data_IF_643598697131
#
_entry.id   IF_643598697131
#
_cell.length_a   1.000
_cell.length_b   1.000
_cell.length_c   1.000
_cell.angle_alpha   90.00
_cell.angle_beta   90.00
_cell.angle_gamma   90.00
#
_symmetry.space_group_name_H-M   'P 1'
#
loop_
_entity.id
_entity.type
_entity.pdbx_description
1 polymer ?
#
# COMPACT_ATOMS: atom_id res chain seq x y z
N UNK A 1 -5.58 1.65 -20.65
CA UNK A 1 -4.79 2.28 -19.43
C UNK A 1 -3.83 2.35 -20.35
N UNK A 2 -3.27 4.29 -19.85
CA UNK A 2 -2.05 4.42 -20.61
C UNK A 2 -0.90 3.88 -20.11
N UNK A 3 0.40 3.69 -20.25
CA UNK A 3 1.77 3.53 -19.72
C UNK A 3 3.13 3.93 -20.34
N UNK A 4 3.37 5.01 -20.05
CA UNK A 4 4.62 5.70 -20.04
C UNK A 4 5.73 4.30 -20.01
N UNK A 5 6.23 4.33 -21.88
CA UNK A 5 7.32 3.59 -21.50
C UNK A 5 8.66 4.40 -21.79
N UNK A 6 9.44 4.28 -20.94
CA UNK A 6 10.46 4.31 -20.77
C UNK A 6 11.75 3.46 -20.83
N UNK A 7 12.05 3.36 -22.31
CA UNK A 7 12.36 1.90 -22.73
C UNK A 7 12.19 0.46 -22.41
N UNK A 8 12.39 -0.22 -22.22
CA UNK A 8 12.33 -1.74 -21.10
C UNK A 8 11.11 -1.16 -20.14
N UNK A 9 11.19 -0.05 -19.57
CA UNK A 9 10.44 -0.01 -18.41
C UNK A 9 8.88 0.27 -18.99
N UNK A 10 7.69 0.17 -18.45
CA UNK A 10 6.70 0.43 -18.53
C UNK A 10 6.06 0.82 -17.47
N UNK A 11 5.90 2.11 -17.19
CA UNK A 11 5.37 2.91 -15.57
C UNK A 11 4.03 2.60 -16.05
N UNK A 12 3.10 2.07 -15.42
CA UNK A 12 1.75 2.17 -15.30
C UNK A 12 1.15 3.26 -14.73
N UNK A 13 0.18 4.89 -15.50
CA UNK A 13 0.51 5.77 -14.60
C UNK A 13 -0.90 5.46 -13.61
N UNK A 14 -1.56 4.22 -13.58
CA UNK A 14 -2.45 3.97 -12.51
C UNK A 14 -1.09 3.32 -10.80
N UNK A 15 0.43 3.59 -11.09
CA UNK A 15 0.47 3.13 -10.08
C UNK A 15 1.36 4.87 -9.96
N UNK A 16 1.33 6.03 -10.42
CA UNK A 16 1.71 7.29 -10.19
C UNK A 16 0.58 7.73 -9.90
N UNK A 17 -0.67 7.10 -9.83
CA UNK A 17 -1.78 7.99 -9.07
C UNK A 17 -1.43 7.18 -7.57
N UNK A 18 -1.51 6.00 -7.83
CA UNK A 18 -1.21 5.39 -6.28
C UNK A 18 -0.84 5.54 -5.18
N UNK A 19 0.60 6.19 -5.60
CA UNK A 19 1.92 6.94 -5.11
C UNK A 19 1.28 8.48 -4.52
N UNK A 20 0.33 8.92 -5.75
CA UNK A 20 0.50 10.06 -5.53
C UNK A 20 -0.85 10.53 -3.92
N UNK A 21 -1.87 9.27 -4.39
CA UNK A 21 -2.92 8.84 -3.44
C UNK A 21 -2.23 8.66 -1.51
N UNK A 22 -1.49 7.58 -1.76
CA UNK A 22 -0.24 7.41 -0.65
C UNK A 22 0.17 8.76 -0.29
N UNK A 23 0.68 9.25 -1.14
CA UNK A 23 1.43 10.61 -0.06
C UNK A 23 0.66 11.38 0.10
N UNK A 24 -0.80 11.86 -0.27
CA UNK A 24 -1.69 12.46 -0.07
C UNK A 24 -2.10 12.10 1.92
N UNK A 25 -2.49 10.82 1.19
CA UNK A 25 -3.03 10.12 2.51
C UNK A 25 -2.06 10.44 3.82
N UNK A 26 -0.63 10.25 3.79
CA UNK A 26 0.24 10.56 4.29
C UNK A 26 0.11 11.87 5.19
N UNK A 27 0.31 12.70 4.86
CA UNK A 27 0.12 14.25 4.97
C UNK A 27 -0.87 14.57 5.69
N UNK A 28 -2.36 13.65 4.85
CA UNK A 28 -3.38 14.00 5.87
C UNK A 28 -3.55 13.38 6.96
N UNK A 29 -3.17 12.17 7.45
CA UNK A 29 -3.06 11.94 8.69
C UNK A 29 -2.17 12.62 9.46
N UNK A 30 -0.60 13.23 9.38
CA UNK A 30 0.08 13.69 10.14
C UNK A 30 -0.59 14.99 10.48
N UNK A 31 -1.45 15.59 9.33
CA UNK A 31 -2.25 16.88 10.09
C UNK A 31 -3.09 17.20 11.00
N UNK A 32 -4.19 15.67 10.72
CA UNK A 32 -5.29 15.62 11.70
C UNK A 32 -4.72 15.12 12.89
N UNK A 33 -4.33 14.23 13.07
CA UNK A 33 -3.12 14.04 14.37
C UNK A 33 -2.11 14.22 14.75
N UNK A 34 -2.13 15.97 14.60
CA UNK A 34 -1.00 16.76 15.21
C UNK A 34 -1.09 17.03 16.92
N UNK A 35 -2.22 16.86 17.32
CA UNK A 35 -2.64 17.05 18.57
C UNK A 35 -1.67 15.24 19.84
N UNK A 36 -1.87 14.40 19.16
CA UNK A 36 -1.29 13.03 19.61
C UNK A 36 -0.25 12.86 18.84
N UNK A 37 1.00 13.61 18.71
CA UNK A 37 2.37 13.24 17.99
C UNK A 37 2.88 11.88 18.36
N UNK A 38 2.94 11.40 19.27
CA UNK A 38 3.32 9.99 19.29
C UNK A 38 2.43 9.17 19.02
N UNK A 39 1.06 9.06 19.27
CA UNK A 39 0.38 8.16 18.10
C UNK A 39 0.78 8.19 16.67
N UNK A 40 0.40 9.44 16.23
CA UNK A 40 0.44 10.15 14.85
C UNK A 40 2.15 9.48 14.07
N UNK A 41 3.23 9.56 14.78
CA UNK A 41 4.77 8.94 14.52
C UNK A 41 4.87 7.45 14.56
N UNK A 42 4.71 7.12 15.68
CA UNK A 42 4.44 5.59 15.66
C UNK A 42 3.19 4.90 14.99
N UNK A 43 2.42 5.73 14.27
CA UNK A 43 1.65 5.01 13.54
C UNK A 43 1.90 4.86 12.41
N UNK A 44 2.02 5.73 11.48
CA UNK A 44 2.81 6.28 10.37
C UNK A 44 3.96 5.58 9.90
N UNK A 45 4.91 5.40 10.64
CA UNK A 45 5.84 4.49 11.17
C UNK A 45 5.33 2.92 10.29
N UNK A 46 4.51 2.48 11.46
CA UNK A 46 3.52 1.45 11.16
C UNK A 46 3.20 0.98 9.97
N UNK A 47 2.80 2.04 9.63
CA UNK A 47 1.62 1.94 8.34
C UNK A 47 2.69 1.69 7.11
N UNK A 48 3.71 2.89 7.13
CA UNK A 48 4.68 2.50 5.99
C UNK A 48 5.41 0.73 6.42
N UNK A 49 5.81 0.66 7.16
CA UNK A 49 6.25 -1.19 7.30
C UNK A 49 5.11 -1.90 7.53
N UNK A 50 4.02 -1.55 7.55
CA UNK A 50 2.79 -2.42 7.14
C UNK A 50 2.48 -2.29 5.42
N UNK A 51 2.79 -1.66 4.44
CA UNK A 51 2.74 -1.36 3.71
C UNK A 51 3.79 -2.02 2.77
N UNK A 52 5.38 -1.84 2.94
CA UNK A 52 6.09 -2.46 2.52
C UNK A 52 6.23 -3.57 2.57
N UNK A 53 5.98 -4.29 3.60
CA UNK A 53 5.80 -5.75 4.19
C UNK A 53 4.75 -6.54 3.00
N UNK A 54 3.60 -5.76 2.85
CA UNK A 54 2.69 -5.99 1.78
C UNK A 54 3.12 -6.20 0.55
N UNK A 55 4.24 -5.35 0.33
CA UNK A 55 4.65 -5.45 -1.05
C UNK A 55 5.66 -6.92 -1.17
N UNK A 56 6.48 -7.02 -0.04
CA UNK A 56 7.30 -8.53 -0.24
C UNK A 56 6.35 -9.37 0.35
N UNK A 57 5.37 -9.43 0.67
CA UNK A 57 4.05 -10.63 0.98
C UNK A 57 3.73 -10.79 -0.19
N UNK A 58 3.15 -9.87 -1.03
CA UNK A 58 2.81 -10.20 -2.81
C UNK A 58 3.91 -11.21 -2.90
N UNK A 59 5.20 -10.37 -3.15
CA UNK A 59 6.09 -11.09 -4.46
C UNK A 59 6.49 -12.45 -3.49
N UNK A 60 6.67 -12.71 -2.59
CA UNK A 60 6.77 -13.92 -1.61
C UNK A 60 5.43 -14.71 -2.11
N UNK A 61 4.23 -15.12 -1.90
CA UNK A 61 3.09 -15.08 -2.36
C UNK A 61 3.19 -16.56 -3.61
N UNK A 62 3.61 -15.07 -4.66
CA UNK A 62 3.48 -15.97 -5.77
C UNK A 62 4.21 -17.22 -6.27
N UNK A 63 5.37 -16.89 -5.39
CA UNK A 63 6.37 -17.92 -5.06
C UNK A 63 5.44 -19.52 -4.11
N UNK A 64 5.12 -18.91 -3.51
CA UNK A 64 4.01 -20.05 -2.66
C UNK A 64 3.39 -20.55 -3.21
N UNK A 65 2.25 -19.93 -4.42
CA UNK A 65 1.38 -20.00 -5.19
C UNK A 65 1.81 -21.03 -6.77
N UNK A 66 2.67 -20.59 -6.82
CA UNK A 66 3.49 -21.24 -7.98
C UNK A 66 5.11 -21.60 -8.13
N UNK A 67 5.12 -22.68 -6.95
CA UNK A 67 6.16 -23.16 -6.62
C UNK A 67 7.13 -23.77 -7.26
N UNK A 68 6.73 -24.10 -8.61
CA UNK A 68 7.59 -24.82 -9.89
C UNK A 68 8.46 -23.50 -10.43
N UNK A 69 8.46 -22.18 -10.24
CA UNK A 69 8.92 -21.34 -10.34
C UNK A 69 10.37 -21.05 -9.56
N UNK A 70 10.21 -21.58 -8.43
CA UNK A 70 11.35 -21.61 -7.05
C UNK A 70 12.53 -22.52 -8.15
N UNK A 71 12.44 -23.52 -8.68
CA UNK A 71 13.05 -24.54 -9.12
C UNK A 71 13.50 -24.02 -10.72
N UNK A 72 12.58 -23.10 -11.40
CA UNK A 72 13.23 -23.29 -12.81
C UNK A 72 13.66 -21.93 -13.46
N UNK A 73 12.32 -20.76 -12.23
CA UNK A 73 13.64 -19.62 -12.64
C UNK A 73 12.89 -18.68 -11.47
N UNK A 74 13.94 -18.89 -10.33
CA UNK A 74 13.54 -17.72 -9.15
C UNK A 74 13.67 -16.29 -9.42
N UNK A 75 14.58 -16.10 -10.30
CA UNK A 75 14.75 -14.47 -10.67
C UNK A 75 13.47 -13.75 -11.41
N UNK A 76 13.35 -14.93 -12.15
CA UNK A 76 12.09 -14.87 -13.09
C UNK A 76 10.48 -14.54 -12.09
N UNK A 77 10.68 -15.03 -11.05
CA UNK A 77 9.27 -14.98 -10.17
C UNK A 77 8.83 -12.93 -9.72
N UNK A 78 10.57 -12.62 -9.56
CA UNK A 78 10.50 -11.10 -9.22
C UNK A 78 9.42 -10.16 -10.60
N UNK A 79 9.75 -10.70 -11.41
CA UNK A 79 9.05 -9.77 -12.60
C UNK A 79 7.72 -10.42 -13.15
N UNK A 80 7.57 -11.51 -12.73
CA UNK A 80 6.17 -11.46 -12.62
C UNK A 80 4.90 -10.89 -11.64
N UNK A 81 3.94 -10.71 -12.16
CA UNK A 81 2.42 -9.88 -11.49
C UNK A 81 1.37 -11.19 -10.90
N UNK A 82 1.26 -11.58 -9.66
CA UNK A 82 0.31 -11.93 -8.94
C UNK A 82 -0.91 -11.89 -9.52
N UNK A 83 -1.44 -12.60 -9.47
CA UNK A 83 -2.75 -12.30 -9.55
C UNK A 83 -3.77 -12.27 -8.14
N UNK A 84 -4.94 -12.31 -8.24
CA UNK A 84 -6.12 -11.97 -7.05
C UNK A 84 -5.56 -12.62 -5.71
N UNK A 85 -5.06 -14.24 -5.86
CA UNK A 85 -4.65 -14.57 -4.60
C UNK A 85 -3.36 -13.92 -3.74
N UNK A 86 -2.70 -14.01 -4.44
CA UNK A 86 -1.42 -13.00 -4.06
C UNK A 86 -1.62 -11.39 -2.93
N UNK A 87 -3.13 -10.61 -4.17
CA UNK A 87 -2.66 -9.72 -3.52
C UNK A 87 -3.94 -9.86 -2.52
N UNK A 88 -5.01 -10.81 -1.89
CA UNK A 88 -5.47 -11.40 -0.66
C UNK A 88 -4.56 -11.01 0.42
N UNK A 89 -3.78 -12.40 0.28
CA UNK A 89 -2.48 -12.56 0.86
C UNK A 89 -1.59 -11.55 2.12
N UNK A 90 -1.18 -10.90 0.59
CA UNK A 90 -0.37 -9.63 1.07
C UNK A 90 -1.22 -8.60 1.97
N UNK A 91 -2.29 -8.31 1.60
CA UNK A 91 -3.63 -7.79 2.45
C UNK A 91 -3.64 -7.97 3.70
N UNK A 92 -3.90 -8.98 4.12
CA UNK A 92 -4.75 -9.50 5.13
C UNK A 92 -3.37 -9.49 5.85
N UNK A 93 -2.01 -10.53 5.83
CA UNK A 93 -1.24 -9.91 6.35
C UNK A 93 -0.46 -8.95 7.21
N UNK A 94 -0.44 -8.03 6.35
CA UNK A 94 -0.25 -6.59 6.18
C UNK A 94 -1.20 -5.84 7.47
N UNK A 95 -2.14 -6.25 7.19
CA UNK A 95 -3.35 -6.09 8.04
C UNK A 95 -3.41 -6.54 9.81
N UNK A 96 -2.75 -7.90 9.36
CA UNK A 96 -2.84 -8.41 10.84
C UNK A 96 -1.76 -7.82 11.68
N UNK A 97 -0.36 -7.36 10.62
CA UNK A 97 0.87 -6.40 11.09
C UNK A 97 0.45 -5.53 11.95
N UNK A 98 -0.53 -4.74 11.39
CA UNK A 98 -1.10 -3.59 11.87
C UNK A 98 -1.87 -3.62 13.25
N UNK A 99 -2.66 -4.64 13.46
CA UNK A 99 -3.82 -5.07 14.43
C UNK A 99 -2.41 -5.72 15.24
N UNK A 100 -1.59 -6.49 15.41
CA UNK A 100 -0.99 -6.55 16.10
C UNK A 100 -0.11 -5.36 16.96
N UNK A 101 0.86 -4.48 15.58
CA UNK A 101 1.48 -3.23 16.09
C UNK A 101 0.57 -2.50 17.16
N UNK A 102 -0.84 -2.51 17.16
CA UNK A 102 -2.07 -1.67 17.70
C UNK A 102 -1.98 -2.35 19.12
N UNK A 103 -1.84 -3.93 19.31
CA UNK A 103 -1.93 -4.36 20.65
C UNK A 103 -0.45 -3.88 21.50
N UNK A 104 0.49 -4.30 20.59
CA UNK A 104 1.64 -4.29 21.24
C UNK A 104 2.41 -2.51 21.88
N UNK A 105 1.61 -1.93 21.15
CA UNK A 105 2.07 -0.48 21.49
C UNK A 105 0.73 -0.03 22.18
N UNK A 106 -0.10 -0.96 22.68
CA UNK A 106 -1.10 -0.45 22.99
C UNK A 106 -1.79 1.58 23.14
N UNK A 107 -2.17 1.32 21.19
CA UNK A 107 -2.85 2.63 21.18
C UNK A 107 -4.32 2.24 21.48
N UNK A 108 -4.94 3.80 21.60
CA UNK A 108 -5.85 4.23 21.97
C UNK A 108 -7.02 3.86 20.64
N UNK A 109 -8.21 2.81 20.97
CA UNK A 109 -9.08 2.29 19.83
C UNK A 109 -9.63 3.75 19.01
N UNK A 110 -9.94 4.54 19.34
CA UNK A 110 -10.65 5.62 19.02
C UNK A 110 -9.31 6.35 17.63
N UNK A 111 -8.23 7.12 18.33
CA UNK A 111 -7.27 7.12 17.29
C UNK A 111 -6.69 6.31 16.44
N UNK A 112 -6.42 4.66 16.55
CA UNK A 112 -6.47 3.85 15.40
C UNK A 112 -7.77 3.93 14.41
N UNK A 113 -8.84 3.92 14.99
CA UNK A 113 -10.05 3.97 13.86
C UNK A 113 -9.97 5.21 13.26
N UNK A 114 -10.10 6.26 14.13
CA UNK A 114 -10.06 7.59 12.86
C UNK A 114 -8.65 7.97 12.00
N UNK A 115 -7.59 7.65 12.27
CA UNK A 115 -6.37 7.28 11.49
C UNK A 115 -6.50 6.26 10.36
N UNK A 116 -7.23 5.24 10.53
CA UNK A 116 -7.32 4.21 9.31
C UNK A 116 -8.61 4.81 8.16
N UNK A 117 -9.91 5.34 9.03
CA UNK A 117 -10.67 6.48 8.43
C UNK A 117 -10.05 7.47 7.37
N UNK A 118 -9.86 8.59 7.88
CA UNK A 118 -8.72 9.43 7.13
C UNK A 118 -8.15 9.08 6.12
N UNK A 119 -6.92 7.60 6.42
CA UNK A 119 -5.75 7.12 5.47
C UNK A 119 -6.89 6.39 4.39
N UNK A 120 -7.82 5.65 4.20
CA UNK A 120 -8.75 4.80 3.37
C UNK A 120 -9.13 6.16 2.82
N UNK A 121 -9.72 6.63 3.58
CA UNK A 121 -11.03 7.77 2.92
C UNK A 121 -10.32 8.86 1.70
N UNK A 122 -9.05 9.34 2.56
CA UNK A 122 -7.86 10.34 1.48
C UNK A 122 -7.48 9.48 0.47
N UNK A 123 -6.95 8.46 0.83
CA UNK A 123 -6.24 7.37 -0.38
C UNK A 123 -7.54 7.47 -1.54
N UNK A 124 -8.35 6.90 -1.34
CA UNK A 124 -9.58 6.75 -2.51
C UNK A 124 -10.25 8.03 -3.11
N UNK A 125 -10.34 8.88 -2.35
CA UNK A 125 -10.76 10.55 -2.74
C UNK A 125 -9.69 10.84 -4.06
N UNK A 126 -8.16 11.17 -3.22
CA UNK A 126 -7.07 11.26 -4.23
C UNK A 126 -6.75 10.47 -5.24
N UNK A 127 -6.94 9.18 -5.19
CA UNK A 127 -6.92 8.16 -6.01
C UNK A 127 -7.76 8.77 -7.77
N UNK A 128 -8.83 8.47 -6.88
CA UNK A 128 -9.79 9.02 -7.45
C UNK A 128 -10.34 10.24 -8.53
N UNK A 129 -9.68 11.33 -7.75
CA UNK A 129 -9.48 13.03 -8.20
C UNK A 129 -8.18 12.65 -9.34
N UNK A 130 -7.23 12.43 -8.83
CA UNK A 130 -5.78 11.75 -9.88
C UNK A 130 -6.42 11.50 -11.34
N UNK A 131 -6.96 10.35 -11.32
CA UNK A 131 -7.99 9.43 -12.39
C UNK A 131 -8.47 10.35 -12.78
N UNK A 132 -9.22 11.00 -12.52
CA UNK A 132 -10.59 12.06 -13.14
C UNK A 132 -9.63 13.05 -13.53
N UNK A 133 -8.85 13.80 -12.82
CA UNK A 133 -8.32 14.72 -13.77
C UNK A 133 -7.14 14.90 -14.89
N UNK A 134 -6.91 13.58 -14.74
CA UNK A 134 -5.83 12.84 -16.22
C UNK A 134 -6.83 12.66 -16.96
N UNK A 135 -8.38 11.98 -17.00
CA UNK A 135 -8.85 11.51 -17.92
C UNK A 135 -9.66 12.74 -18.80
N UNK A 136 -10.08 14.02 -17.92
CA UNK A 136 -10.33 15.42 -18.39
C UNK A 136 -8.96 16.24 -19.13
N UNK A 137 -7.87 15.79 -18.72
CA UNK A 137 -6.68 16.78 -19.24
C UNK A 137 -6.18 16.37 -20.50
N UNK A 138 -6.46 14.75 -20.75
CA UNK A 138 -5.69 13.50 -21.42
C UNK A 138 -6.66 12.53 -21.74
#
# INVERSE_FOLDING_TARGET
>A
MEAFKLGPFIIKISWIFSLGAGTAAYWTIRKFLKEDIRFRDEFLDSLLNALLMGIVIYKLAILVYQPNLLFTNPVGALYLSGGWKEWTTALLLSSLYLLWQKKRKKWPGNLFIQAGIYGIATFLTSFWLFRTLYFLFF
#
